data_IF_575015419121
#
_entry.id   IF_575015419121
#
_cell.length_a   1.000
_cell.length_b   1.000
_cell.length_c   1.000
_cell.angle_alpha   90.00
_cell.angle_beta   90.00
_cell.angle_gamma   90.00
#
_symmetry.space_group_name_H-M   'P 1'
#
loop_
_entity.id
_entity.type
_entity.pdbx_description
1 polymer ?
#
# COMPACT_ATOMS: atom_id res chain seq x y z
N UNK A 1 -23.88 -23.27 -58.15
CA UNK A 1 -22.44 -23.16 -57.71
C UNK A 1 -23.10 -22.81 -56.07
N UNK A 2 -23.26 -24.09 -55.48
CA UNK A 2 -23.14 -24.14 -54.11
C UNK A 2 -21.96 -23.80 -53.08
N UNK A 3 -22.10 -23.15 -52.60
CA UNK A 3 -21.03 -22.41 -51.51
C UNK A 3 -20.46 -23.61 -50.64
N UNK A 4 -19.54 -24.13 -50.79
CA UNK A 4 -19.27 -25.43 -50.13
C UNK A 4 -18.90 -24.53 -48.84
N UNK A 5 -20.23 -24.62 -48.13
CA UNK A 5 -19.63 -24.60 -46.35
C UNK A 5 -17.96 -24.83 -45.65
N UNK A 6 -17.15 -24.46 -46.02
CA UNK A 6 -16.30 -25.13 -45.51
C UNK A 6 -16.26 -25.06 -43.88
N UNK A 7 -16.28 -26.20 -43.31
CA UNK A 7 -16.68 -26.77 -42.24
C UNK A 7 -15.24 -25.90 -40.98
N UNK A 8 -16.94 -24.91 -40.50
CA UNK A 8 -15.86 -24.11 -39.40
C UNK A 8 -15.66 -24.88 -38.16
N UNK A 9 -15.61 -26.14 -38.06
CA UNK A 9 -15.29 -26.68 -36.44
C UNK A 9 -14.02 -27.00 -36.22
N UNK A 10 -13.20 -26.48 -35.29
CA UNK A 10 -12.09 -27.05 -34.92
C UNK A 10 -11.90 -27.67 -33.84
N UNK A 11 -11.18 -28.55 -33.39
CA UNK A 11 -11.18 -28.67 -32.04
C UNK A 11 -10.92 -28.18 -30.81
N UNK A 12 -11.48 -28.78 -29.90
CA UNK A 12 -11.84 -28.16 -28.65
C UNK A 12 -10.09 -27.61 -27.72
N UNK A 13 -9.94 -26.60 -27.24
CA UNK A 13 -8.41 -25.91 -26.82
C UNK A 13 -8.11 -27.22 -25.73
N UNK A 14 -9.06 -27.55 -24.71
CA UNK A 14 -8.89 -28.37 -24.30
C UNK A 14 -8.19 -29.34 -24.77
N UNK A 15 -6.59 -29.63 -24.47
CA UNK A 15 -5.89 -30.81 -24.60
C UNK A 15 -6.18 -32.51 -24.22
N UNK A 16 -6.98 -31.98 -22.87
CA UNK A 16 -7.52 -33.47 -23.27
C UNK A 16 -8.90 -33.79 -23.52
N UNK A 17 -9.40 -33.41 -24.44
CA UNK A 17 -10.44 -32.93 -25.32
C UNK A 17 -10.51 -32.95 -26.70
N UNK A 18 -10.97 -34.12 -27.10
CA UNK A 18 -11.64 -34.19 -28.79
C UNK A 18 -12.48 -33.27 -29.40
N UNK A 19 -13.61 -32.83 -28.60
CA UNK A 19 -14.29 -32.11 -28.68
C UNK A 19 -14.60 -31.42 -30.28
N UNK A 20 -15.14 -31.29 -31.20
CA UNK A 20 -15.31 -30.39 -32.61
C UNK A 20 -16.52 -28.99 -31.74
N UNK A 21 -15.82 -27.70 -31.96
CA UNK A 21 -16.72 -26.46 -31.36
C UNK A 21 -16.34 -25.61 -32.45
N UNK A 22 -17.59 -24.45 -32.79
CA UNK A 22 -17.70 -23.62 -33.95
C UNK A 22 -16.19 -22.27 -33.82
N UNK A 23 -15.65 -22.47 -35.25
CA UNK A 23 -14.74 -21.32 -35.15
C UNK A 23 -15.18 -19.76 -34.74
N UNK A 24 -15.71 -19.40 -33.78
CA UNK A 24 -16.35 -18.22 -33.60
C UNK A 24 -15.79 -17.47 -32.84
N UNK A 25 -15.83 -15.95 -32.95
CA UNK A 25 -15.54 -14.95 -31.49
C UNK A 25 -16.05 -15.17 -30.56
N UNK A 26 -17.09 -16.16 -29.98
CA UNK A 26 -17.95 -16.04 -29.04
C UNK A 26 -17.07 -17.25 -28.37
N UNK A 27 -17.07 -17.02 -26.45
CA UNK A 27 -16.70 -17.70 -25.76
C UNK A 27 -18.25 -18.73 -25.74
N UNK A 28 -17.68 -20.32 -25.59
CA UNK A 28 -18.82 -21.00 -25.74
C UNK A 28 -18.72 -22.47 -25.02
N UNK A 29 -19.31 -23.22 -24.97
CA UNK A 29 -19.28 -24.52 -24.02
C UNK A 29 -19.30 -25.92 -24.66
N UNK A 30 -17.83 -26.50 -24.77
CA UNK A 30 -17.54 -27.26 -25.41
C UNK A 30 -18.30 -28.64 -25.17
N UNK A 31 -19.46 -29.16 -26.14
CA UNK A 31 -20.24 -30.30 -25.74
C UNK A 31 -19.40 -31.63 -25.50
N UNK A 32 -18.42 -31.98 -25.55
CA UNK A 32 -17.43 -32.97 -25.38
C UNK A 32 -17.11 -33.09 -23.75
N UNK A 33 -16.39 -32.11 -23.32
CA UNK A 33 -15.63 -31.86 -22.07
C UNK A 33 -16.81 -30.96 -21.01
N UNK A 34 -17.34 -30.11 -21.89
CA UNK A 34 -18.32 -29.38 -20.97
C UNK A 34 -17.16 -27.66 -20.09
N UNK A 35 -16.32 -27.59 -20.83
CA UNK A 35 -15.74 -26.35 -20.55
C UNK A 35 -15.79 -25.17 -21.05
N UNK A 36 -15.77 -24.41 -20.53
CA UNK A 36 -16.07 -23.13 -21.85
C UNK A 36 -14.95 -22.67 -22.43
N UNK A 37 -14.89 -22.27 -23.52
CA UNK A 37 -13.85 -22.30 -24.42
C UNK A 37 -13.60 -21.20 -25.14
N UNK A 38 -12.41 -20.54 -25.92
CA UNK A 38 -12.41 -19.50 -26.67
C UNK A 38 -11.69 -20.37 -27.97
N UNK A 39 -12.55 -20.18 -28.91
CA UNK A 39 -11.52 -21.16 -30.60
C UNK A 39 -10.73 -19.77 -31.27
N UNK A 40 -10.89 -18.55 -30.83
CA UNK A 40 -9.64 -17.25 -31.18
C UNK A 40 -8.51 -17.64 -30.42
N UNK A 41 -8.63 -17.47 -29.31
CA UNK A 41 -7.41 -17.01 -27.98
C UNK A 41 -7.16 -18.51 -27.36
N UNK A 42 -7.67 -19.58 -27.40
CA UNK A 42 -7.80 -20.85 -26.54
C UNK A 42 -7.66 -20.75 -25.31
N UNK A 43 -7.93 -19.76 -24.57
CA UNK A 43 -8.59 -19.69 -23.31
C UNK A 43 -9.65 -21.16 -23.02
N UNK A 44 -9.45 -21.19 -21.87
CA UNK A 44 -10.55 -22.00 -20.48
C UNK A 44 -10.77 -21.65 -19.39
N UNK A 45 -12.24 -21.88 -19.18
CA UNK A 45 -12.71 -21.05 -18.01
C UNK A 45 -12.11 -19.74 -16.57
N UNK A 46 -12.69 -19.15 -18.54
CA UNK A 46 -12.14 -17.69 -17.70
C UNK A 46 -13.32 -16.91 -17.41
N UNK A 47 -13.84 -16.11 -16.48
CA UNK A 47 -14.88 -15.65 -16.41
C UNK A 47 -15.02 -14.14 -17.37
N UNK A 48 -14.06 -13.41 -16.73
CA UNK A 48 -13.86 -12.65 -17.78
C UNK A 48 -14.49 -12.43 -19.41
N UNK A 49 -13.72 -13.80 -20.08
CA UNK A 49 -14.22 -14.04 -21.13
C UNK A 49 -15.63 -14.29 -21.37
N UNK A 50 -16.22 -14.56 -20.37
CA UNK A 50 -17.84 -15.23 -20.36
C UNK A 50 -18.88 -14.46 -20.98
N UNK A 51 -19.28 -14.28 -22.29
CA UNK A 51 -20.63 -13.15 -22.53
C UNK A 51 -19.76 -12.36 -23.32
N UNK A 52 -17.98 -12.78 -23.79
CA UNK A 52 -17.11 -11.52 -24.13
C UNK A 52 -16.69 -11.71 -24.88
N UNK A 53 -16.14 -11.14 -26.06
CA UNK A 53 -15.21 -11.09 -26.78
C UNK A 53 -13.55 -11.11 -26.88
N UNK A 54 -12.72 -11.41 -27.20
CA UNK A 54 -11.89 -11.92 -26.87
C UNK A 54 -10.86 -10.08 -26.88
N UNK A 55 -11.34 -9.26 -27.57
CA UNK A 55 -10.91 -7.86 -27.52
C UNK A 55 -11.48 -7.14 -26.30
N UNK A 56 -12.79 -7.28 -25.93
CA UNK A 56 -13.59 -6.94 -24.58
C UNK A 56 -12.39 -7.18 -23.53
N UNK A 57 -12.29 -8.79 -23.30
CA UNK A 57 -11.80 -9.69 -22.32
C UNK A 57 -10.03 -8.39 -22.36
N UNK A 58 -9.45 -8.45 -22.67
CA UNK A 58 -8.18 -7.73 -23.06
C UNK A 58 -8.06 -6.13 -22.74
N UNK A 59 -9.20 -5.86 -22.99
CA UNK A 59 -9.64 -4.58 -22.34
C UNK A 59 -9.70 -4.14 -20.72
N UNK A 60 -10.31 -5.67 -20.29
CA UNK A 60 -10.92 -5.61 -18.98
C UNK A 60 -9.11 -5.47 -18.76
N UNK A 61 -8.46 -7.13 -18.95
CA UNK A 61 -7.40 -6.81 -18.52
C UNK A 61 -6.18 -5.78 -18.75
N UNK A 62 -6.27 -4.84 -19.29
CA UNK A 62 -5.44 -3.65 -19.74
C UNK A 62 -6.17 -2.44 -18.45
N UNK A 63 -7.61 -2.79 -18.21
CA UNK A 63 -8.12 -1.49 -17.33
C UNK A 63 -7.84 -2.34 -16.30
N UNK A 64 -7.77 -3.35 -15.62
CA UNK A 64 -7.82 -3.89 -14.46
C UNK A 64 -5.82 -3.78 -14.22
N UNK A 65 -5.34 -3.43 -15.26
CA UNK A 65 -3.79 -3.39 -15.26
C UNK A 65 -3.79 -2.23 -14.47
N UNK A 66 -4.17 -1.05 -14.93
CA UNK A 66 -4.27 0.63 -15.01
C UNK A 66 -4.65 0.56 -13.21
N UNK A 67 -6.00 -0.39 -12.67
CA UNK A 67 -6.50 0.21 -11.68
C UNK A 67 -5.90 0.85 -10.82
N UNK A 68 -4.94 -0.65 -9.87
CA UNK A 68 -4.43 -1.21 -8.57
C UNK A 68 -3.18 0.73 -8.44
N UNK A 69 -2.46 0.89 -9.33
CA UNK A 69 -1.63 2.11 -9.46
C UNK A 69 -2.49 3.67 -9.35
N UNK A 70 -3.89 3.76 -10.15
CA UNK A 70 -4.18 4.83 -9.98
C UNK A 70 -4.86 4.86 -8.45
N UNK A 71 -5.35 3.40 -7.82
CA UNK A 71 -5.97 3.60 -6.66
C UNK A 71 -5.07 3.33 -5.73
N UNK A 72 -3.66 3.37 -5.65
CA UNK A 72 -2.65 3.86 -4.74
C UNK A 72 -2.25 5.14 -5.25
N UNK A 73 -2.03 5.71 -5.95
CA UNK A 73 -2.09 7.80 -5.90
C UNK A 73 -2.91 8.37 -5.21
N UNK A 74 -4.44 7.61 -6.10
CA UNK A 74 -5.76 8.16 -5.02
C UNK A 74 -5.38 8.53 -3.70
N UNK A 75 -5.42 6.74 -2.93
CA UNK A 75 -4.92 6.74 -1.80
C UNK A 75 -4.44 7.29 -1.13
N UNK A 76 -2.57 7.65 -1.42
CA UNK A 76 -1.51 8.24 -0.86
C UNK A 76 -2.31 9.88 -0.89
N UNK A 77 -2.63 10.14 -1.51
CA UNK A 77 -2.80 11.46 -1.94
C UNK A 77 -3.90 11.75 -0.90
N UNK A 78 -4.94 10.82 -0.79
CA UNK A 78 -6.05 10.92 0.62
C UNK A 78 -5.83 11.32 1.80
N UNK A 79 -4.48 10.00 2.05
CA UNK A 79 -3.88 9.40 3.25
C UNK A 79 -3.43 11.35 3.97
N UNK A 80 -2.37 11.79 2.67
CA UNK A 80 -1.19 12.85 3.44
C UNK A 80 -1.94 14.26 3.43
N UNK A 81 -3.43 14.25 2.12
CA UNK A 81 -4.02 15.50 2.73
C UNK A 81 -5.21 15.60 3.73
N UNK A 82 -5.70 14.71 4.06
CA UNK A 82 -6.14 14.17 5.31
C UNK A 82 -5.87 13.50 6.59
N UNK A 83 -4.13 13.41 6.46
CA UNK A 83 -3.73 13.39 8.02
C UNK A 83 -3.93 14.63 9.00
N UNK A 84 -4.54 14.55 10.29
CA UNK A 84 -4.54 15.51 10.76
C UNK A 84 -3.95 16.27 11.65
N UNK A 85 -3.43 17.62 11.47
CA UNK A 85 -2.21 17.89 12.66
C UNK A 85 -1.58 17.67 13.90
N UNK A 86 -3.01 16.89 14.50
CA UNK A 86 -2.80 16.96 16.11
C UNK A 86 -2.90 15.61 16.26
N UNK A 87 -2.96 14.87 15.38
CA UNK A 87 -2.23 13.11 15.44
C UNK A 87 -0.49 13.37 15.33
N UNK A 88 -0.12 11.95 15.94
CA UNK A 88 0.89 11.93 15.26
C UNK A 88 1.97 11.84 14.31
N UNK A 89 3.26 12.36 13.61
CA UNK A 89 3.40 12.65 12.68
C UNK A 89 3.62 10.89 11.64
N UNK A 90 2.45 11.33 10.67
CA UNK A 90 3.04 10.36 9.59
C UNK A 90 4.51 9.64 9.23
N UNK A 91 4.88 8.83 9.13
CA UNK A 91 6.48 7.90 9.09
C UNK A 91 6.38 7.20 7.93
N UNK A 92 5.81 6.64 7.62
CA UNK A 92 5.75 5.87 5.98
C UNK A 92 4.29 5.69 5.69
N UNK A 93 4.14 5.74 4.48
CA UNK A 93 2.82 5.26 3.57
C UNK A 93 3.47 3.90 2.63
N UNK A 94 2.45 3.09 2.83
CA UNK A 94 2.92 1.41 2.08
C UNK A 94 1.93 1.45 1.19
N UNK A 95 1.74 0.76 -0.16
CA UNK A 95 0.86 -0.29 -0.42
C UNK A 95 0.67 -1.42 0.25
N UNK A 96 -0.61 -1.69 -0.42
CA UNK A 96 -0.77 -3.24 0.29
C UNK A 96 -0.48 -4.19 -1.08
N UNK A 97 0.77 -4.60 -1.57
CA UNK A 97 1.41 -5.07 -2.48
C UNK A 97 0.56 -6.06 -2.91
N UNK A 98 -0.49 -6.56 -1.92
CA UNK A 98 -1.02 -8.23 -1.74
C UNK A 98 -2.02 -7.98 -2.92
N UNK A 99 -2.41 -6.87 -3.17
CA UNK A 99 -3.49 -6.69 -4.19
C UNK A 99 -2.73 -6.54 -5.49
N UNK A 100 -1.32 -6.81 -6.03
CA UNK A 100 -0.62 -6.79 -7.32
C UNK A 100 -0.42 -8.50 -7.29
N UNK A 101 -1.02 -9.06 -6.33
CA UNK A 101 -0.52 -10.49 -6.22
C UNK A 101 -2.28 -11.27 -6.22
N UNK A 102 -2.14 -12.61 -6.10
CA UNK A 102 -3.38 -13.19 -6.36
C UNK A 102 -3.74 -13.15 -4.87
N UNK A 103 -4.69 -12.46 -4.12
CA UNK A 103 -4.90 -12.48 -3.00
C UNK A 103 -6.79 -12.69 -2.84
N UNK A 104 -7.20 -13.09 -1.93
CA UNK A 104 -8.64 -13.12 -1.41
C UNK A 104 -9.33 -12.05 -0.86
N UNK A 105 -8.47 -10.73 -0.67
CA UNK A 105 -8.98 -9.41 -0.59
C UNK A 105 -9.77 -8.94 -1.51
N UNK A 106 -8.69 -8.76 -2.57
CA UNK A 106 -8.88 -8.11 -4.03
C UNK A 106 -10.20 -8.81 -4.61
N UNK A 107 -9.96 -10.44 -4.72
CA UNK A 107 -11.45 -10.88 -5.58
C UNK A 107 -12.54 -10.95 -4.70
N UNK A 108 -12.50 -10.81 -3.70
CA UNK A 108 -13.85 -10.30 -2.74
C UNK A 108 -14.42 -8.88 -2.96
N UNK A 109 -13.32 -8.21 -3.25
CA UNK A 109 -13.93 -6.76 -3.50
C UNK A 109 -14.27 -6.74 -4.97
N UNK A 110 -13.92 -7.82 -5.96
CA UNK A 110 -14.57 -7.28 -7.57
C UNK A 110 -15.87 -8.47 -7.42
N UNK A 111 -15.95 -9.55 -6.83
CA UNK A 111 -17.09 -10.03 -6.09
C UNK A 111 -17.97 -9.04 -6.05
N UNK A 112 -17.84 -8.15 -5.15
CA UNK A 112 -18.61 -7.28 -4.40
C UNK A 112 -18.87 -6.26 -5.62
N UNK A 113 -18.03 -5.96 -6.49
CA UNK A 113 -18.69 -4.49 -7.73
C UNK A 113 -19.85 -5.39 -8.50
N UNK A 114 -19.34 -6.50 -8.83
CA UNK A 114 -20.03 -7.28 -9.65
C UNK A 114 -21.71 -7.48 -9.29
N UNK A 115 -21.02 -7.97 -8.06
CA UNK A 115 -22.48 -8.46 -7.44
C UNK A 115 -23.34 -6.60 -6.78
N UNK A 116 -22.79 -5.45 -7.18
CA UNK A 116 -23.44 -4.20 -7.24
C UNK A 116 -23.99 -4.07 -8.61
N UNK A 117 -23.62 -5.04 -9.54
CA UNK A 117 -24.20 -4.70 -10.99
C UNK A 117 -23.22 -3.66 -11.90
N UNK A 118 -22.15 -3.75 -11.25
CA UNK A 118 -21.01 -2.89 -11.91
C UNK A 118 -19.64 -3.58 -12.76
N UNK A 119 -19.61 -2.81 -13.66
CA UNK A 119 -18.26 -3.74 -14.24
C UNK A 119 -16.86 -3.53 -13.87
N UNK A 120 -16.05 -4.36 -13.99
CA UNK A 120 -14.65 -4.43 -13.41
C UNK A 120 -13.63 -3.92 -14.34
N UNK A 121 -12.30 -3.24 -13.75
CA UNK A 121 -12.44 -2.77 -12.83
C UNK A 121 -13.45 -1.51 -12.86
N UNK A 122 -13.84 -1.32 -11.42
CA UNK A 122 -14.73 0.04 -10.95
C UNK A 122 -13.93 1.13 -11.59
N UNK A 123 -14.65 2.01 -11.55
CA UNK A 123 -14.15 3.50 -11.57
C UNK A 123 -14.33 3.87 -10.41
N UNK A 124 -12.90 4.79 -9.93
CA UNK A 124 -12.83 5.18 -8.60
C UNK A 124 -13.61 6.37 -8.10
N UNK A 125 -14.78 6.82 -9.15
CA UNK A 125 -15.52 7.48 -8.51
C UNK A 125 -16.71 6.80 -7.58
N UNK A 126 -16.92 5.51 -7.94
CA UNK A 126 -17.76 5.10 -7.49
C UNK A 126 -17.61 4.22 -5.65
N UNK A 127 -15.81 5.09 -5.48
CA UNK A 127 -16.08 4.46 -4.47
C UNK A 127 -15.78 5.99 -3.51
N UNK A 128 -15.16 5.98 -2.83
CA UNK A 128 -13.93 6.66 -1.58
C UNK A 128 -12.71 6.47 -0.59
N UNK A 129 -12.37 6.80 -0.05
CA UNK A 129 -11.59 5.97 0.88
C UNK A 129 -11.70 6.90 2.25
N UNK A 130 -11.34 5.74 3.14
CA UNK A 130 -11.58 5.98 4.69
C UNK A 130 -10.22 5.45 5.52
N UNK A 131 -9.95 5.72 6.71
CA UNK A 131 -9.20 5.50 7.91
C UNK A 131 -10.07 4.36 8.70
N UNK A 132 -8.81 3.07 8.71
CA UNK A 132 -9.52 2.23 9.86
C UNK A 132 -8.52 1.54 10.70
N UNK A 133 -8.74 1.79 11.38
CA UNK A 133 -7.84 1.20 12.64
C UNK A 133 -8.21 -0.08 13.54
N UNK A 134 -6.45 -0.73 13.66
CA UNK A 134 -6.77 -2.01 13.97
C UNK A 134 -5.33 -2.05 14.88
N UNK A 135 -5.59 -3.32 15.93
CA UNK A 135 -4.14 -4.23 16.39
C UNK A 135 -3.49 -4.21 15.12
N UNK A 136 -1.90 -3.87 15.14
CA UNK A 136 -1.02 -4.79 14.29
C UNK A 136 -1.24 -5.69 14.15
N UNK A 137 -1.11 -6.87 14.70
CA UNK A 137 -1.13 -7.93 14.44
C UNK A 137 -2.57 -8.43 13.19
N UNK A 138 -3.18 -7.77 13.32
CA UNK A 138 -4.52 -8.00 12.11
C UNK A 138 -4.31 -7.20 10.91
N UNK A 139 -3.48 -6.39 10.53
CA UNK A 139 -3.04 -5.82 9.42
C UNK A 139 -3.08 -6.71 8.28
N UNK A 140 -1.39 -7.66 8.37
CA UNK A 140 -1.74 -9.06 7.27
C UNK A 140 -2.28 -9.39 7.19
N UNK A 141 -3.10 -10.42 7.95
CA UNK A 141 -4.71 -10.59 7.67
C UNK A 141 -5.20 -10.29 6.93
N UNK A 142 -5.49 -8.61 6.64
CA UNK A 142 -6.78 -8.32 6.25
C UNK A 142 -6.68 -7.70 5.11
N UNK A 143 -4.78 -7.40 4.64
CA UNK A 143 -4.20 -7.19 3.33
C UNK A 143 -4.33 -8.63 2.61
N UNK A 144 -4.14 -9.27 3.10
CA UNK A 144 -4.69 -10.59 2.33
C UNK A 144 -5.71 -11.08 1.94
N UNK A 145 -6.97 -11.43 2.95
CA UNK A 145 -8.15 -11.63 3.10
C UNK A 145 -8.78 -10.67 2.82
N UNK A 146 -9.00 -9.50 3.36
CA UNK A 146 -9.82 -8.64 3.51
C UNK A 146 -10.53 -7.99 4.94
N UNK A 147 -11.43 -7.57 5.13
CA UNK A 147 -11.89 -7.34 6.02
C UNK A 147 -13.28 -8.44 6.83
N UNK A 148 -12.76 -9.55 7.30
CA UNK A 148 -13.74 -10.34 7.91
C UNK A 148 -14.82 -10.22 8.53
N UNK A 149 -16.50 -10.23 8.61
CA UNK A 149 -17.27 -9.94 8.74
C UNK A 149 -17.48 -10.51 10.05
N UNK A 150 -16.90 -11.86 10.33
CA UNK A 150 -17.52 -12.63 11.80
C UNK A 150 -16.35 -11.95 13.05
N UNK A 151 -15.69 -10.93 12.58
CA UNK A 151 -14.66 -10.41 13.52
C UNK A 151 -15.18 -9.01 13.92
N UNK A 152 -16.02 -8.91 13.87
CA UNK A 152 -16.96 -7.66 13.93
C UNK A 152 -17.33 -7.71 15.65
N UNK A 153 -16.81 -6.42 16.47
CA UNK A 153 -17.11 -6.13 17.71
C UNK A 153 -17.66 -4.16 18.08
N UNK A 154 -18.54 -4.29 18.49
CA UNK A 154 -19.04 -2.66 18.95
C UNK A 154 -19.97 -2.63 17.32
N UNK A 155 -21.40 -2.57 17.41
CA UNK A 155 -22.14 -2.44 16.15
C UNK A 155 -22.71 -0.93 16.35
N UNK A 156 -22.89 -0.30 17.79
CA UNK A 156 -23.36 0.66 18.03
C UNK A 156 -24.55 1.52 17.01
N UNK A 157 -23.43 1.80 15.78
CA UNK A 157 -23.85 2.77 14.34
C UNK A 157 -24.69 1.34 13.54
N UNK A 158 -24.89 0.87 13.76
CA UNK A 158 -25.06 -0.65 12.67
C UNK A 158 -24.36 -1.44 12.36
N UNK A 159 -24.82 -2.72 11.86
CA UNK A 159 -24.40 -4.01 11.34
C UNK A 159 -22.96 -3.68 10.21
N UNK A 160 -21.85 -3.94 10.79
CA UNK A 160 -20.90 -3.95 9.39
C UNK A 160 -19.27 -3.83 10.32
N UNK A 161 -18.41 -3.42 9.50
CA UNK A 161 -17.09 -2.66 9.67
C UNK A 161 -16.54 -1.51 9.30
N UNK A 162 -16.15 -1.13 10.64
CA UNK A 162 -16.08 0.83 11.26
C UNK A 162 -14.70 1.32 10.12
N UNK A 163 -15.31 2.45 9.50
CA UNK A 163 -14.02 3.27 9.20
C UNK A 163 -14.37 4.58 9.98
N UNK A 164 -13.25 5.02 10.33
CA UNK A 164 -13.43 6.72 10.60
C UNK A 164 -13.64 7.33 9.47
N UNK A 165 -13.96 8.71 9.69
CA UNK A 165 -14.23 9.74 8.86
C UNK A 165 -12.75 10.60 8.93
N UNK A 166 -11.89 10.65 9.89
CA UNK A 166 -10.70 11.11 10.23
C UNK A 166 -9.56 10.25 10.89
N UNK A 167 -7.95 9.92 10.18
CA UNK A 167 -7.43 9.36 11.07
C UNK A 167 -7.71 9.10 12.20
N UNK A 168 -7.26 10.40 13.07
CA UNK A 168 -7.67 10.51 14.58
C UNK A 168 -8.83 9.78 15.07
N UNK A 169 -9.89 9.85 14.70
CA UNK A 169 -10.79 8.62 15.20
C UNK A 169 -10.20 6.84 14.78
N UNK A 170 -9.63 6.91 14.00
CA UNK A 170 -9.22 5.19 13.83
C UNK A 170 -8.02 5.46 14.94
N UNK A 171 -6.91 6.12 15.37
CA UNK A 171 -6.53 6.28 15.83
C UNK A 171 -6.81 5.46 17.51
N UNK A 172 -7.94 5.81 18.23
CA UNK A 172 -8.65 5.24 19.21
C UNK A 172 -8.18 3.53 19.62
N UNK A 173 -8.91 3.04 17.91
CA UNK A 173 -8.44 1.54 17.66
C UNK A 173 -7.40 0.99 17.20
N UNK A 174 -6.39 1.72 16.95
CA UNK A 174 -4.80 1.31 16.98
C UNK A 174 -4.05 0.90 18.35
N UNK A 175 -3.89 -0.45 18.24
CA UNK A 175 -3.30 -0.94 19.54
C UNK A 175 -2.19 -1.39 18.64
N UNK A 176 -0.85 -0.90 19.88
CA UNK A 176 0.56 -1.82 19.74
C UNK A 176 0.20 -2.51 20.94
N UNK A 177 1.11 -3.70 20.65
CA UNK A 177 1.79 -5.09 21.20
C UNK A 177 3.06 -4.59 22.19
N UNK A 178 3.45 -3.79 21.10
CA UNK A 178 4.96 -3.32 21.65
C UNK A 178 5.28 -1.96 22.41
N UNK A 179 6.31 -2.00 23.30
CA UNK A 179 6.55 -0.56 23.96
C UNK A 179 6.41 0.60 22.65
N UNK A 180 6.77 0.25 21.58
CA UNK A 180 7.09 1.15 19.98
C UNK A 180 5.87 1.94 20.49
N UNK A 181 5.81 3.50 20.23
CA UNK A 181 5.07 4.55 20.30
C UNK A 181 4.48 4.89 18.48
N UNK A 182 5.50 3.81 17.76
CA UNK A 182 4.66 3.71 15.99
C UNK A 182 3.57 2.85 16.28
N UNK A 183 2.12 3.28 15.82
CA UNK A 183 1.61 2.69 15.62
C UNK A 183 1.07 2.43 13.95
N UNK A 184 0.12 1.26 13.58
CA UNK A 184 -0.23 1.26 12.32
C UNK A 184 -1.63 1.11 12.41
N UNK A 185 -1.75 1.87 11.01
CA UNK A 185 -3.12 2.16 10.50
C UNK A 185 -3.78 1.52 9.13
N UNK A 186 -4.80 1.16 8.60
CA UNK A 186 -5.12 1.13 7.18
C UNK A 186 -6.17 2.24 6.50
N UNK A 187 -5.78 2.56 5.20
CA UNK A 187 -6.56 3.47 4.60
C UNK A 187 -6.83 2.23 3.19
N UNK A 188 -8.27 2.30 4.14
CA UNK A 188 -9.36 1.76 2.89
C UNK A 188 -10.38 2.21 1.72
N UNK A 189 -10.47 1.92 0.61
CA UNK A 189 -11.30 2.08 -0.43
C UNK A 189 -12.50 1.69 -0.59
N UNK A 190 -13.50 2.24 -0.41
CA UNK A 190 -15.23 1.78 -0.02
C UNK A 190 -16.23 1.74 -1.19
N UNK A 191 -16.85 1.42 -1.41
CA UNK A 191 -17.86 1.36 -2.48
C UNK A 191 -18.95 2.32 -1.95
N UNK A 192 -19.31 3.23 -3.00
CA UNK A 192 -20.82 3.50 -3.08
C UNK A 192 -21.83 2.43 -2.90
N UNK A 193 -22.35 1.94 -2.16
CA UNK A 193 -23.59 1.50 -2.11
C UNK A 193 -24.42 1.07 -0.93
N UNK A 194 -25.81 0.69 -1.00
CA UNK A 194 -26.83 0.88 -0.27
C UNK A 194 -26.55 -0.43 0.98
N UNK A 195 -25.16 -0.89 1.09
CA UNK A 195 -25.06 -1.50 1.94
C UNK A 195 -23.63 -1.00 3.21
N UNK A 196 -23.49 0.47 2.95
CA UNK A 196 -22.55 1.11 3.22
C UNK A 196 -23.33 2.76 3.84
N UNK A 197 -23.39 2.91 5.59
CA UNK A 197 -24.20 4.13 6.04
C UNK A 197 -22.69 4.70 6.68
N UNK A 198 -23.51 6.14 7.05
CA UNK A 198 -22.48 6.83 7.47
C UNK A 198 -22.93 7.93 8.85
N UNK A 199 -22.60 7.55 9.68
CA UNK A 199 -22.85 8.19 10.95
C UNK A 199 -22.06 10.02 10.75
N UNK A 200 -22.24 10.53 10.54
CA UNK A 200 -21.94 12.20 10.36
C UNK A 200 -20.60 12.38 11.19
N UNK A 201 -19.54 13.00 10.70
CA UNK A 201 -18.31 13.28 11.66
C UNK A 201 -17.76 12.14 12.49
N UNK A 202 -18.26 10.82 12.21
CA UNK A 202 -17.55 9.90 13.07
C UNK A 202 -17.07 8.63 12.26
N UNK A 203 -18.11 8.28 11.50
CA UNK A 203 -17.72 6.81 10.74
C UNK A 203 -18.40 6.38 9.74
N UNK A 204 -18.24 5.77 9.06
CA UNK A 204 -18.84 4.96 7.66
C UNK A 204 -18.98 2.90 8.43
N UNK A 205 -19.77 2.34 7.84
CA UNK A 205 -20.46 1.27 8.46
C UNK A 205 -20.38 0.16 7.12
N UNK A 206 -19.38 -0.49 6.56
CA UNK A 206 -19.76 -1.30 5.88
C UNK A 206 -20.41 -2.39 5.88
N UNK A 207 -21.43 -3.12 5.67
CA UNK A 207 -21.96 -3.74 6.03
C UNK A 207 -21.71 -5.18 4.73
N UNK A 208 -20.95 -5.48 4.84
CA UNK A 208 -20.63 -7.00 4.09
C UNK A 208 -21.25 -8.21 4.39
N UNK A 209 -21.23 -9.57 3.26
CA UNK A 209 -21.93 -10.67 3.79
C UNK A 209 -21.06 -11.33 5.04
N UNK A 210 -21.75 -12.10 5.78
CA UNK A 210 -21.64 -12.72 7.18
C UNK A 210 -20.74 -14.06 6.00
N UNK A 211 -20.70 -14.32 5.43
CA UNK A 211 -20.22 -15.88 4.40
C UNK A 211 -19.23 -15.03 4.50
N UNK A 212 -18.88 -14.14 4.01
CA UNK A 212 -17.36 -13.31 3.89
C UNK A 212 -17.21 -13.67 2.34
N UNK A 213 -18.57 -14.05 1.13
CA UNK A 213 -18.45 -14.54 -0.49
C UNK A 213 -17.79 -13.46 -1.08
N UNK A 214 -18.11 -12.19 -0.83
CA UNK A 214 -17.70 -11.01 -1.37
C UNK A 214 -17.75 -9.48 -0.31
N UNK A 215 -16.96 -8.43 -0.84
CA UNK A 215 -16.41 -7.14 0.04
C UNK A 215 -17.13 -6.17 -0.52
N UNK A 216 -17.62 -5.07 0.21
CA UNK A 216 -17.57 -3.30 -0.45
C UNK A 216 -16.58 -2.41 0.23
N UNK A 217 -15.52 -3.45 0.94
CA UNK A 217 -14.23 -2.81 0.71
C UNK A 217 -13.14 -3.14 0.50
N UNK A 218 -11.85 -2.21 0.34
CA UNK A 218 -10.50 -2.96 0.19
C UNK A 218 -9.19 -2.27 0.81
N UNK A 219 -8.48 -3.05 1.56
CA UNK A 219 -7.21 -2.10 2.06
C UNK A 219 -6.60 -1.96 1.10
N UNK A 220 -6.09 -0.52 0.89
CA UNK A 220 -4.94 -0.14 -0.10
C UNK A 220 -4.20 0.32 0.50
N UNK A 221 -3.47 1.20 1.74
CA UNK A 221 -2.81 1.12 2.21
C UNK A 221 -2.78 1.43 3.83
N UNK A 222 -1.28 1.11 4.11
CA UNK A 222 -1.00 0.73 5.51
C UNK A 222 0.30 2.08 5.81
N UNK A 223 -0.36 2.55 7.01
CA UNK A 223 0.23 4.29 7.60
C UNK A 223 0.96 3.86 9.37
N UNK A 224 2.15 3.95 8.79
CA UNK A 224 2.72 3.92 9.83
C UNK A 224 3.28 5.15 10.24
N UNK A 225 2.77 5.30 11.86
CA UNK A 225 3.16 7.24 12.16
C UNK A 225 3.19 6.90 13.96
N UNK A 226 3.94 8.11 14.58
CA UNK A 226 4.32 7.99 16.20
C UNK A 226 5.32 8.96 16.10
N UNK A 227 5.84 8.49 17.37
CA UNK A 227 7.16 9.90 17.39
C UNK A 227 8.74 9.00 17.18
N UNK A 228 9.26 9.29 16.04
CA UNK A 228 10.66 8.24 15.66
C UNK A 228 11.74 9.08 16.77
N UNK A 229 12.05 8.21 17.39
CA UNK A 229 13.14 8.49 18.06
C UNK A 229 14.14 9.54 17.73
N UNK A 230 14.37 10.46 18.27
CA UNK A 230 15.60 11.25 17.80
C UNK A 230 16.87 10.43 17.99
N UNK A 231 17.60 9.99 17.26
CA UNK A 231 18.45 9.99 17.30
C UNK A 231 19.49 11.57 16.78
N UNK A 232 20.19 12.35 17.81
CA UNK A 232 21.09 13.15 17.40
C UNK A 232 21.50 12.88 16.34
N UNK A 233 21.37 13.81 15.29
CA UNK A 233 21.91 13.77 13.83
C UNK A 233 23.88 14.01 14.31
N UNK A 234 24.57 13.54 14.55
CA UNK A 234 26.38 13.68 14.44
C UNK A 234 25.86 13.48 13.00
N UNK A 235 26.09 14.46 12.26
CA UNK A 235 26.73 15.13 10.70
C UNK A 235 28.15 14.15 10.64
N UNK A 236 28.43 13.61 10.22
CA UNK A 236 29.33 13.31 9.66
C UNK A 236 29.18 13.39 7.89
N UNK A 237 30.02 14.01 7.80
CA UNK A 237 30.08 14.54 6.29
C UNK A 237 31.08 13.63 5.73
N UNK A 238 30.31 12.68 4.53
CA UNK A 238 30.94 11.97 3.79
C UNK A 238 30.52 11.90 2.63
N UNK A 239 31.34 12.11 1.50
CA UNK A 239 30.85 12.74 -0.09
C UNK A 239 30.35 11.65 -0.54
N UNK A 240 29.24 11.38 -1.12
CA UNK A 240 28.71 10.64 -1.71
C UNK A 240 29.21 9.93 -3.28
N UNK A 241 29.98 8.81 -3.72
CA UNK A 241 30.15 8.68 -4.68
C UNK A 241 28.69 8.14 -5.69
N UNK A 242 28.18 9.32 -6.60
CA UNK A 242 27.83 8.66 -7.79
C UNK A 242 28.42 8.35 -8.91
N UNK A 243 28.25 6.79 -8.95
CA UNK A 243 28.86 6.50 -9.79
C UNK A 243 27.77 6.41 -11.43
N UNK A 244 27.70 7.03 -12.63
CA UNK A 244 27.16 7.81 -13.25
C UNK A 244 27.18 6.45 -14.43
N UNK A 245 26.06 6.06 -14.63
CA UNK A 245 25.44 4.98 -15.85
C UNK A 245 25.06 5.93 -16.82
N UNK A 246 25.43 6.56 -18.43
CA UNK A 246 24.48 6.42 -19.21
C UNK A 246 24.33 5.77 -20.15
N UNK A 247 23.12 5.20 -20.60
CA UNK A 247 22.70 4.49 -21.71
C UNK A 247 23.34 4.75 -23.07
N UNK A 248 23.69 4.32 -23.92
CA UNK A 248 24.05 4.70 -24.79
C UNK A 248 22.82 4.81 -26.41
N UNK A 249 23.04 6.29 -26.46
CA UNK A 249 22.22 6.04 -28.58
C UNK A 249 23.33 7.24 -29.05
N UNK A 250 23.43 6.47 -29.97
CA UNK A 250 24.59 7.29 -31.08
C UNK A 250 24.00 8.22 -32.19
N UNK A 251 24.86 9.01 -32.80
CA UNK A 251 25.26 9.80 -33.58
C UNK A 251 24.24 10.79 -34.09
N UNK A 252 24.27 12.56 -34.45
CA UNK A 252 25.43 13.62 -35.29
C UNK A 252 24.90 14.66 -35.08
N UNK A 253 25.60 15.66 -35.80
CA UNK A 253 25.94 17.01 -34.52
C UNK A 253 25.20 18.19 -35.18
N UNK A 254 25.81 19.40 -34.28
CA UNK A 254 25.31 21.06 -34.51
C UNK A 254 24.08 21.40 -34.28
N UNK A 255 23.96 22.71 -33.70
CA UNK A 255 24.78 23.92 -33.47
C UNK A 255 24.68 25.21 -32.00
N UNK A 256 25.24 25.77 -31.66
CA UNK A 256 25.90 26.50 -30.59
C UNK A 256 24.77 27.72 -30.09
N UNK A 257 24.53 28.19 -29.52
CA UNK A 257 24.40 29.73 -28.87
C UNK A 257 23.87 29.57 -27.85
N UNK A 258 24.08 30.71 -26.46
CA UNK A 258 25.02 31.46 -26.20
C UNK A 258 25.35 31.30 -24.42
N UNK A 259 26.57 31.29 -24.05
CA UNK A 259 26.55 31.91 -22.86
C UNK A 259 27.51 33.40 -22.74
N UNK A 260 27.30 34.38 -21.91
CA UNK A 260 28.54 34.76 -20.98
C UNK A 260 27.99 35.13 -19.60
N UNK A 261 29.09 34.65 -18.91
CA UNK A 261 29.49 34.46 -17.45
C UNK A 261 29.70 36.23 -16.83
N UNK A 262 29.76 36.06 -15.10
CA UNK A 262 30.76 37.20 -14.43
C UNK A 262 30.11 37.54 -13.67
N UNK A 263 30.37 37.85 -12.22
CA UNK A 263 31.53 38.21 -11.36
C UNK A 263 31.25 37.06 -10.26
N UNK A 264 32.19 36.83 -9.59
CA UNK A 264 33.05 36.76 -8.33
C UNK A 264 33.17 38.09 -7.63
N UNK A 265 33.03 37.75 -6.61
CA UNK A 265 33.69 38.88 -4.95
C UNK A 265 34.12 38.57 -4.26
N UNK A 266 35.86 38.37 -4.14
CA UNK A 266 36.48 37.76 -3.21
C UNK A 266 36.39 38.53 -1.80
N UNK A 267 37.12 37.73 -0.77
CA UNK A 267 36.79 37.81 0.32
C UNK A 267 37.39 39.09 1.37
N UNK A 268 37.33 39.68 2.71
CA UNK A 268 37.44 40.47 3.84
C UNK A 268 38.18 39.62 5.37
N UNK A 269 39.31 40.05 4.12
CA UNK A 269 40.41 39.69 6.04
C UNK A 269 40.18 41.26 6.80
N UNK A 270 39.93 40.71 7.91
CA UNK A 270 40.12 42.31 8.84
C UNK A 270 40.84 41.18 9.98
N UNK A 271 42.46 41.90 10.24
CA UNK A 271 42.94 41.36 11.22
C UNK A 271 43.07 42.87 11.73
N UNK A 272 42.76 41.93 13.42
CA UNK A 272 43.95 43.57 14.32
C UNK A 272 44.66 42.56 15.77
N UNK A 273 45.38 43.17 16.15
CA UNK A 273 46.63 42.43 17.01
C UNK A 273 46.09 42.04 18.32
N UNK A 274 47.48 41.07 18.96
CA UNK A 274 47.17 40.54 19.73
C UNK A 274 47.46 41.10 21.32
N UNK A 275 47.31 40.51 22.44
CA UNK A 275 47.83 41.46 23.63
C UNK A 275 48.17 40.16 24.46
N UNK A 276 49.36 40.12 25.28
CA UNK A 276 49.95 39.67 25.41
C UNK A 276 50.00 40.09 26.88
N UNK A 277 49.95 38.93 28.28
CA UNK A 277 49.98 39.60 29.68
C UNK A 277 49.98 38.58 30.64
N UNK A 278 51.77 38.21 30.72
CA UNK A 278 52.45 36.45 31.17
C UNK A 278 51.69 36.90 32.99
N UNK A 279 51.65 35.84 33.56
CA UNK A 279 52.62 34.92 34.90
C UNK A 279 51.54 34.17 35.64
N UNK A 280 52.05 32.95 35.34
CA UNK A 280 52.87 31.71 36.22
C UNK A 280 51.92 31.27 37.25
N UNK A 281 52.40 30.00 37.65
CA UNK A 281 51.33 29.17 38.97
C UNK A 281 51.48 28.98 39.84
N UNK A 282 50.52 27.90 40.43
CA UNK A 282 50.50 26.92 41.58
C UNK A 282 50.07 25.90 41.40
N UNK A 283 51.23 25.22 41.65
CA UNK A 283 51.31 23.70 41.87
C UNK A 283 51.24 23.43 43.85
N UNK A 284 50.76 22.50 44.26
CA UNK A 284 51.39 21.58 45.12
C UNK A 284 49.90 20.91 45.63
N UNK A 285 49.73 19.26 44.89
CA UNK A 285 50.71 17.85 45.78
C UNK A 285 49.54 17.46 46.77
N UNK A 286 48.79 16.38 46.69
CA UNK A 286 48.69 14.89 47.66
C UNK A 286 48.73 14.94 48.88
N UNK A 287 47.81 14.08 49.37
CA UNK A 287 47.76 13.17 50.37
C UNK A 287 46.72 12.03 50.37
N UNK A 288 46.83 11.00 50.03
CA UNK A 288 45.82 9.75 50.12
C UNK A 288 45.70 8.84 51.31
N UNK A 289 44.56 8.71 51.80
CA UNK A 289 44.16 7.19 52.70
C UNK A 289 42.51 7.44 53.54
N UNK A 290 42.73 6.06 53.66
CA UNK A 290 41.50 5.26 53.32
C UNK A 290 40.50 4.99 54.47
N UNK A 291 39.21 4.89 54.48
CA UNK A 291 38.69 4.16 55.11
C UNK A 291 36.96 3.89 54.67
N UNK A 292 36.61 2.60 53.98
CA UNK A 292 35.81 1.47 54.77
C UNK A 292 34.35 1.59 55.58
N UNK A 293 34.11 0.60 55.19
CA UNK A 293 32.39 -0.16 55.93
C UNK A 293 31.23 0.57 55.68
N UNK A 294 30.32 0.24 55.32
CA UNK A 294 29.50 -1.01 55.75
C UNK A 294 28.55 -1.64 54.15
N UNK A 295 28.30 -3.06 54.00
CA UNK A 295 27.42 -3.54 53.25
C UNK A 295 26.27 -3.91 53.93
N UNK A 296 25.34 -4.43 53.78
CA UNK A 296 24.40 -5.35 54.34
C UNK A 296 23.16 -4.99 52.56
N UNK A 297 22.75 -6.48 52.01
CA UNK A 297 22.25 -7.70 52.13
C UNK A 297 20.65 -7.34 52.63
N UNK A 298 19.51 -7.52 51.54
CA UNK A 298 19.51 -8.65 50.77
C UNK A 298 18.27 -9.00 50.04
N UNK A 299 17.08 -9.52 49.41
CA UNK A 299 17.68 -10.79 48.37
C UNK A 299 16.95 -10.49 46.94
N UNK A 300 17.68 -11.14 46.01
CA UNK A 300 16.66 -11.29 44.95
C UNK A 300 16.14 -13.06 45.02
N UNK A 301 14.59 -13.57 44.89
CA UNK A 301 14.77 -14.58 44.09
C UNK A 301 13.15 -14.51 44.05
N UNK A 302 12.50 -15.82 42.96
CA UNK A 302 13.58 -16.39 41.70
C UNK A 302 12.06 -16.96 40.73
N UNK A 303 12.95 -17.27 39.31
CA UNK A 303 12.13 -17.94 38.12
C UNK A 303 10.76 -17.78 37.89
N UNK A 304 10.82 -18.15 36.01
CA UNK A 304 10.38 -19.19 35.79
C UNK A 304 10.18 -20.49 36.00
N UNK A 305 9.01 -20.64 35.54
CA UNK A 305 8.81 -21.94 34.47
C UNK A 305 7.68 -21.50 33.39
#
# INVERSE_FOLDING_TARGET
MANADADDRIFCPNGECDGLIKKSGVYQTCLTCGEHVCALCHIIDDDLHEGRTCAQRIKIIHEMGEFLPRLFDAGEKYARENWPPNLSPLIRIEYNMRLAEKCLSLERFYKGVIALGDHLPPDLARGFFAFHGTETKSILPICIDGFDPRRRKGQAYGVGEYFGVTAAISDGYCRTNTASEIKTMLVAFILRCPQVSTKVGFCHVVNNPIDWSYAYNLPVLIISYGQQASIPSIVASTPSVIRSIPSIVASTPSVIRSIPSIVASTPSVIRSTPSIGASTPSTITNIASSSQVKKKNWPMSCQLM
#
